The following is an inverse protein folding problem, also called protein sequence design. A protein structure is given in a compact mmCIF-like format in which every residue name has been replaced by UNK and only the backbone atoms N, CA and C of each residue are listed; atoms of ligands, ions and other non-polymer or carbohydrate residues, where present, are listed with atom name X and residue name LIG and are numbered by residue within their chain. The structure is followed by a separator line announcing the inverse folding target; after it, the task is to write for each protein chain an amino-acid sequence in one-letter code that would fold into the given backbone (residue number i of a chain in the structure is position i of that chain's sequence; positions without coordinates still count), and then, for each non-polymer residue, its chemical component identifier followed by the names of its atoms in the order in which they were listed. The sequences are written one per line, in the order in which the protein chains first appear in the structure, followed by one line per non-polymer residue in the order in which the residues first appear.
data_IF_535355415114
#
_entry.id   IF_535355415114
#
_cell.length_a   1.000
_cell.length_b   1.000
_cell.length_c   1.000
_cell.angle_alpha   90.00
_cell.angle_beta   90.00
_cell.angle_gamma   90.00
#
_symmetry.space_group_name_H-M   'P 1'
#
loop_
_entity.id
_entity.type
_entity.pdbx_description
1 polymer ?
#
# COMPACT_ATOMS: atom_id res chain seq x y z
N UNK A 1 -8.94 -12.48 9.84
CA UNK A 1 -9.33 -11.46 9.01
C UNK A 1 -9.80 -10.22 9.37
N UNK A 2 -9.08 -9.50 9.46
CA UNK A 2 -9.92 -8.04 9.92
C UNK A 2 -9.25 -6.78 8.84
N UNK A 3 -10.66 -6.02 8.71
CA UNK A 3 -10.58 -4.68 7.50
C UNK A 3 -10.52 -3.49 8.56
N UNK A 4 -10.09 -2.65 8.73
CA UNK A 4 -10.18 -1.13 9.37
C UNK A 4 -10.26 -0.39 8.18
N UNK A 5 -10.86 0.82 8.56
CA UNK A 5 -10.40 2.05 7.74
C UNK A 5 -9.59 2.63 8.06
N UNK A 6 -9.45 4.10 7.75
CA UNK A 6 -7.78 4.82 7.82
C UNK A 6 -9.03 6.24 7.42
N UNK A 7 -8.63 7.22 8.10
CA UNK A 7 -9.01 8.69 7.99
C UNK A 7 -8.89 9.21 6.42
N UNK A 8 -8.29 8.43 5.52
CA UNK A 8 -8.12 8.67 4.10
C UNK A 8 -9.79 7.75 3.44
N UNK A 9 -11.12 7.91 3.28
CA UNK A 9 -11.67 7.36 2.66
C UNK A 9 -11.51 6.42 1.31
N UNK A 10 -11.30 5.34 1.63
CA UNK A 10 -10.87 4.14 0.66
C UNK A 10 -9.91 3.64 1.44
N UNK A 11 -9.21 3.99 1.97
CA UNK A 11 -7.66 3.48 2.02
C UNK A 11 -8.22 2.71 3.25
N UNK A 12 -7.45 1.34 3.35
CA UNK A 12 -7.91 0.55 4.59
C UNK A 12 -6.77 -0.64 4.96
N UNK A 13 -6.52 -0.65 6.01
CA UNK A 13 -5.80 -1.60 6.43
C UNK A 13 -6.20 -2.99 7.28
N UNK A 14 -5.38 -4.23 6.42
CA UNK A 14 -5.80 -5.56 6.26
C UNK A 14 -5.15 -5.80 7.16
N UNK A 15 -5.96 -7.09 8.22
CA UNK A 15 -4.86 -7.97 9.35
C UNK A 15 -5.42 -8.95 9.12
N UNK A 16 -4.64 -9.88 8.28
CA UNK A 16 -4.67 -11.11 7.93
C UNK A 16 -4.69 -11.87 8.63
N UNK A 17 -5.61 -13.35 9.01
CA UNK A 17 -5.37 -14.46 9.75
C UNK A 17 -3.88 -15.40 10.03
N UNK A 18 -2.77 -15.29 11.17
CA UNK A 18 -2.08 -15.90 11.03
C UNK A 18 -2.16 -17.26 11.61
N UNK A 19 -1.75 -18.66 11.09
CA UNK A 19 -1.42 -19.74 11.45
C UNK A 19 -0.04 -19.72 11.94
N UNK A 20 0.31 -20.23 12.94
CA UNK A 20 1.68 -20.11 13.80
C UNK A 20 1.73 -22.12 14.39
N UNK A 21 2.74 -22.03 14.20
CA UNK A 21 3.51 -23.66 15.15
C UNK A 21 4.77 -23.67 15.33
N UNK A 22 5.15 -24.51 15.48
CA UNK A 22 6.47 -24.97 16.48
C UNK A 22 7.71 -24.59 14.36
N UNK A 23 6.86 -24.98 13.34
CA UNK A 23 7.82 -24.61 12.00
C UNK A 23 7.73 -23.66 11.41
N UNK A 24 6.67 -22.29 12.41
CA UNK A 24 6.90 -21.41 11.57
C UNK A 24 5.43 -20.53 11.48
N UNK A 25 5.14 -20.22 10.34
CA UNK A 25 3.78 -19.71 10.62
C UNK A 25 3.22 -20.00 8.64
N UNK A 26 1.94 -19.79 8.81
CA UNK A 26 0.89 -19.94 6.80
C UNK A 26 0.20 -18.77 7.29
N UNK A 27 0.34 -18.04 6.45
CA UNK A 27 -0.94 -17.09 5.87
C UNK A 27 -1.25 -17.02 4.49
N UNK A 28 -2.43 -16.43 4.78
CA UNK A 28 -3.11 -16.37 2.85
C UNK A 28 -3.14 -15.00 2.88
N UNK A 29 -1.83 -14.60 1.74
CA UNK A 29 -1.57 -13.26 1.54
C UNK A 29 -3.04 -12.39 0.78
N UNK A 30 -3.62 -13.58 0.01
CA UNK A 30 -4.46 -12.83 -0.70
C UNK A 30 -5.71 -14.02 -1.31
N UNK A 31 -6.40 -14.13 -1.42
CA UNK A 31 -7.91 -14.61 -2.05
C UNK A 31 -8.97 -13.81 -2.59
N UNK A 32 -9.41 -13.82 -4.37
CA UNK A 32 -10.02 -13.17 -5.13
C UNK A 32 -11.29 -12.91 -3.97
N UNK A 33 -11.57 -14.05 -3.53
CA UNK A 33 -13.33 -14.26 -3.18
C UNK A 33 -13.61 -13.79 -1.90
N UNK A 34 -12.51 -14.24 -0.45
CA UNK A 34 -12.37 -13.63 0.63
C UNK A 34 -12.20 -12.27 0.49
N UNK A 35 -11.41 -11.36 -0.78
CA UNK A 35 -11.17 -10.27 -0.09
C UNK A 35 -12.16 -8.95 -0.98
N UNK A 36 -12.94 -10.04 -1.62
CA UNK A 36 -14.33 -9.17 -2.64
C UNK A 36 -15.29 -9.34 -1.49
N UNK A 37 -15.26 -10.45 -0.64
CA UNK A 37 -16.11 -9.85 0.57
C UNK A 37 -16.02 -8.99 1.51
N UNK A 38 -14.73 -8.84 1.87
CA UNK A 38 -13.98 -7.53 2.61
C UNK A 38 -14.60 -6.59 1.63
N UNK A 39 -14.88 -5.92 0.40
CA UNK A 39 -15.39 -4.92 0.22
C UNK A 39 -14.27 -4.85 -1.05
N UNK A 40 -12.90 -5.52 -1.09
CA UNK A 40 -11.96 -5.41 -1.94
C UNK A 40 -12.06 -6.48 -3.37
N UNK A 41 -13.14 -5.78 -4.34
CA UNK A 41 -13.72 -6.87 -5.60
C UNK A 41 -12.73 -6.90 -6.76
N UNK A 42 -12.01 -5.96 -6.76
CA UNK A 42 -10.63 -5.72 -7.89
C UNK A 42 -9.83 -7.70 -7.94
N UNK A 43 -9.57 -7.36 -9.33
CA UNK A 43 -8.46 -8.75 -9.80
C UNK A 43 -7.48 -7.97 -9.85
N UNK A 44 -6.74 -8.40 -8.90
CA UNK A 44 -4.73 -8.38 -8.80
C UNK A 44 -4.02 -9.08 -10.18
N UNK A 45 -3.60 -8.31 -10.97
CA UNK A 45 -3.10 -9.22 -12.30
C UNK A 45 -1.71 -8.95 -12.48
N UNK A 46 -1.37 -8.01 -11.56
CA UNK A 46 0.58 -7.90 -11.56
C UNK A 46 0.88 -7.99 -10.43
N UNK A 47 1.89 -8.78 -10.09
CA UNK A 47 2.85 -8.54 -8.57
C UNK A 47 4.23 -8.40 -8.96
N UNK A 48 4.47 -7.45 -8.08
CA UNK A 48 5.91 -6.60 -7.71
C UNK A 48 6.66 -7.06 -7.04
N UNK A 49 7.84 -6.95 -6.26
CA UNK A 49 8.86 -7.20 -5.50
C UNK A 49 10.06 -6.23 -5.49
N UNK A 50 9.71 -5.39 -4.56
CA UNK A 50 10.96 -4.80 -4.17
C UNK A 50 12.12 -4.78 -2.76
N UNK A 51 13.40 -4.82 -3.30
CA UNK A 51 14.19 -4.69 -1.55
C UNK A 51 14.73 -3.18 -1.31
N UNK A 52 15.19 -2.62 -0.47
CA UNK A 52 15.47 -1.68 -0.05
C UNK A 52 16.29 -1.51 0.84
N UNK A 53 17.28 -1.01 1.12
CA UNK A 53 17.91 -0.56 2.25
C UNK A 53 17.63 0.30 3.45
N UNK A 54 17.88 0.25 4.72
CA UNK A 54 17.50 1.41 5.57
C UNK A 54 17.77 2.46 5.04
N UNK A 55 16.57 3.40 5.39
CA UNK A 55 16.42 5.00 4.74
C UNK A 55 16.11 4.77 3.35
N UNK A 56 15.79 4.17 2.74
CA UNK A 56 15.34 4.38 1.28
C UNK A 56 14.16 4.80 1.47
N UNK A 57 14.06 6.06 0.71
CA UNK A 57 12.08 6.45 0.02
C UNK A 57 11.94 6.17 -1.37
N UNK A 58 10.75 5.19 -1.41
CA UNK A 58 10.23 5.03 -2.91
C UNK A 58 8.95 5.80 -2.81
N UNK A 59 8.69 6.40 -3.94
CA UNK A 59 7.61 7.45 -3.68
C UNK A 59 7.90 8.97 -4.13
N UNK A 60 6.44 9.98 -4.15
CA UNK A 60 5.29 9.39 -4.11
C UNK A 60 4.76 9.01 -6.01
N UNK A 61 4.62 7.45 -5.87
CA UNK A 61 4.27 7.29 -7.41
C UNK A 61 2.70 7.31 -7.40
N UNK A 62 2.11 7.38 -8.82
CA UNK A 62 0.34 7.10 -8.75
C UNK A 62 0.34 6.64 -10.18
N UNK A 63 -0.63 6.14 -11.07
CA UNK A 63 -1.14 5.87 -11.89
C UNK A 63 -2.12 7.09 -12.24
N UNK A 64 -2.25 7.97 -13.36
CA UNK A 64 -2.99 8.86 -13.57
C UNK A 64 -4.71 7.69 -14.08
N UNK A 65 -5.67 8.70 -14.64
CA UNK A 65 -7.14 7.99 -14.62
C UNK A 65 -7.08 7.36 -15.78
N UNK A 66 -6.06 7.53 -16.86
CA UNK A 66 -5.92 6.96 -18.49
C UNK A 66 -5.55 5.37 -17.87
N UNK A 67 -4.92 4.78 -17.13
CA UNK A 67 -4.34 3.73 -16.43
C UNK A 67 -4.94 3.19 -14.79
N UNK A 68 -6.19 3.84 -14.56
CA UNK A 68 -6.22 3.15 -13.15
C UNK A 68 -5.83 2.60 -12.06
N UNK A 69 -4.90 2.45 -10.59
CA UNK A 69 -4.82 0.84 -10.55
C UNK A 69 -4.46 1.20 -8.96
N UNK A 70 -5.30 0.13 -8.52
CA UNK A 70 -5.38 0.04 -6.95
C UNK A 70 -4.17 -0.75 -6.69
N UNK A 71 -3.42 -0.91 -5.59
CA UNK A 71 -2.45 -1.41 -4.92
C UNK A 71 -2.45 -2.06 -3.71
N UNK A 72 -2.24 -3.54 -3.60
CA UNK A 72 -2.28 -4.19 -2.18
C UNK A 72 -0.56 -4.57 -1.81
N UNK A 73 -0.55 -3.62 -0.29
CA UNK A 73 1.05 -3.68 -0.36
C UNK A 73 1.42 -4.22 0.76
N UNK A 74 2.47 -5.22 1.53
CA UNK A 74 2.88 -5.55 2.37
C UNK A 74 4.46 -6.09 2.58
N UNK A 75 4.68 -5.80 3.90
CA UNK A 75 5.90 -6.15 3.70
C UNK A 75 6.48 -7.87 4.21
N UNK A 76 7.50 -8.06 3.80
CA UNK A 76 7.42 -9.45 3.77
C UNK A 76 8.68 -9.82 4.68
N UNK A 77 9.43 -9.17 4.22
CA UNK A 77 10.74 -8.77 5.39
C UNK A 77 11.08 -7.51 5.92
N UNK A 78 11.47 -7.63 7.22
CA UNK A 78 11.77 -5.97 7.45
C UNK A 78 10.39 -5.15 7.78
N UNK A 79 10.83 -3.88 8.21
CA UNK A 79 10.08 -2.48 8.43
C UNK A 79 9.72 -1.66 7.40
N UNK A 80 9.17 -1.07 6.90
CA UNK A 80 8.44 -0.34 6.41
C UNK A 80 7.63 1.30 6.98
N UNK A 81 7.55 2.32 6.93
CA UNK A 81 6.66 2.66 7.04
C UNK A 81 5.62 3.47 5.50
N UNK A 82 4.87 2.44 5.65
CA UNK A 82 3.90 2.57 3.98
C UNK A 82 2.84 3.94 4.30
N UNK A 83 2.83 4.98 3.34
CA UNK A 83 2.35 5.89 3.26
C UNK A 83 1.65 6.01 2.05
N UNK A 84 0.24 6.47 2.31
CA UNK A 84 -1.01 7.27 1.17
C UNK A 84 -1.52 7.82 1.29
N UNK A 85 -1.25 9.10 0.24
CA UNK A 85 -2.11 10.17 -0.28
C UNK A 85 -3.37 10.55 -0.98
N UNK A 86 -4.28 11.16 -0.41
CA UNK A 86 -4.96 11.47 -1.50
C UNK A 86 -5.29 12.43 -2.56
N UNK A 87 -5.31 11.72 -3.94
CA UNK A 87 -5.03 12.69 -5.05
C UNK A 87 -6.17 12.96 -5.86
N UNK A 88 -7.65 12.75 -5.36
CA UNK A 88 -8.77 13.09 -5.46
C UNK A 88 -9.69 14.26 -5.70
N UNK A 89 -9.39 14.78 -6.68
CA UNK A 89 -9.68 16.30 -6.90
C UNK A 89 -11.60 16.28 -6.47
N UNK A 90 -11.58 17.34 -5.23
CA UNK A 90 -12.73 17.13 -4.70
C UNK A 90 -13.19 15.92 -3.63
N UNK A 91 -11.99 15.31 -2.98
CA UNK A 91 -12.27 15.20 -1.81
C UNK A 91 -12.05 15.68 -0.73
N UNK A 92 -13.02 15.63 0.10
CA UNK A 92 -12.83 16.19 1.36
C UNK A 92 -11.35 16.34 1.99
N UNK A 93 -10.70 14.89 2.02
CA UNK A 93 -9.21 14.57 2.09
C UNK A 93 -8.11 14.98 1.04
N UNK A 94 -8.42 15.49 0.08
CA UNK A 94 -7.09 15.85 -0.87
C UNK A 94 -6.36 16.36 -0.63
N UNK A 95 -5.29 16.06 -0.69
CA UNK A 95 -3.67 15.97 -0.03
C UNK A 95 -3.68 15.84 1.40
N UNK A 96 -4.24 15.59 1.47
CA UNK A 96 -3.97 14.75 3.24
C UNK A 96 -3.46 12.93 2.81
N UNK A 97 -2.47 12.70 3.83
CA UNK A 97 -1.83 11.40 3.84
C UNK A 97 -1.87 10.93 4.90
N UNK A 98 -1.87 9.47 5.23
CA UNK A 98 -1.62 8.66 6.00
C UNK A 98 -0.07 7.45 5.81
N UNK A 99 -0.14 7.69 7.42
CA UNK A 99 1.56 6.15 7.27
C UNK A 99 0.74 5.31 8.56
N UNK A 100 1.32 4.22 8.00
CA UNK A 100 1.22 2.69 8.82
C UNK A 100 2.35 1.98 8.51
N UNK A 101 2.27 1.66 9.52
CA UNK A 101 3.84 0.82 9.57
C UNK A 101 3.51 -0.35 9.27
N UNK A 102 4.16 -1.09 8.24
CA UNK A 102 3.84 -2.27 7.62
C UNK A 102 5.42 -3.31 7.97
N UNK A 103 5.66 -4.79 8.48
CA UNK A 103 6.49 -4.92 8.99
C UNK A 103 6.25 -7.01 8.54
N UNK A 104 7.33 -7.36 8.71
CA UNK A 104 7.19 -9.01 8.74
C UNK A 104 7.25 -9.55 9.66
N UNK A 105 6.92 -8.76 11.25
CA UNK A 105 6.15 -9.36 12.24
C UNK A 105 4.68 -9.11 12.19
N UNK A 106 4.17 -7.64 11.91
CA UNK A 106 3.12 -7.03 12.09
C UNK A 106 1.99 -7.94 10.80
N UNK A 107 2.54 -8.34 9.74
CA UNK A 107 1.86 -9.09 8.87
C UNK A 107 0.78 -8.48 7.35
N UNK A 108 0.60 -6.96 8.14
CA UNK A 108 -0.43 -6.00 7.55
C UNK A 108 -0.56 -5.70 6.84
N UNK A 109 -1.10 -5.66 5.91
CA UNK A 109 -1.42 -4.92 4.77
C UNK A 109 -1.96 -3.48 4.17
N UNK A 110 -1.73 -2.95 2.88
CA UNK A 110 -2.53 -1.70 3.06
C UNK A 110 -2.48 -1.88 1.77
N UNK A 111 -4.15 -1.96 1.68
CA UNK A 111 -5.36 -1.65 0.54
C UNK A 111 -4.88 0.14 0.03
N UNK A 112 -5.01 0.18 -1.15
CA UNK A 112 -4.51 1.77 -2.07
C UNK A 112 -5.75 1.70 -2.81
N UNK A 113 -6.64 2.14 -3.15
CA UNK A 113 -7.02 2.64 -3.72
C UNK A 113 -7.12 3.33 -4.71
N UNK A 114 -7.74 3.37 -6.26
CA UNK A 114 -7.28 4.51 -7.25
C UNK A 114 -7.45 6.05 -6.92
N UNK A 115 -7.05 6.39 -7.89
CA UNK A 115 -6.52 8.15 -7.37
C UNK A 115 -5.78 8.87 -6.38
N UNK A 116 -4.95 7.53 -5.24
CA UNK A 116 -3.74 8.03 -4.21
C UNK A 116 -2.82 7.56 -5.13
N UNK A 117 -1.28 8.68 -4.55
CA UNK A 117 -0.44 8.44 -4.26
C UNK A 117 0.57 7.38 -3.48
N UNK A 118 1.33 6.54 -3.72
CA UNK A 118 1.97 5.41 -2.71
C UNK A 118 3.38 5.92 -2.64
N UNK A 119 4.04 5.85 -1.27
CA UNK A 119 5.25 5.77 -0.70
C UNK A 119 5.52 5.19 0.14
N UNK A 120 7.04 4.61 0.42
CA UNK A 120 6.93 4.41 1.57
C UNK A 120 8.64 4.20 1.76
N UNK A 121 8.61 4.72 3.56
CA UNK A 121 10.46 4.81 4.05
C UNK A 121 11.08 3.00 4.53
N UNK A 122 12.35 2.22 3.79
CA UNK A 122 12.75 1.42 4.67
C UNK A 122 13.23 1.63 6.21
N UNK A 123 12.67 1.15 7.23
CA UNK A 123 12.89 1.59 8.41
C UNK A 123 13.96 0.40 8.76
N UNK A 124 13.92 -0.67 7.98
CA UNK A 124 15.20 -2.22 8.38
C UNK A 124 15.45 -2.40 7.25
N UNK A 125 17.09 -2.56 7.08
CA UNK A 125 17.98 -3.32 6.62
C UNK A 125 18.33 -4.86 6.29
N UNK A 126 17.42 -5.57 5.22
CA UNK A 126 17.04 -5.04 4.26
C UNK A 126 15.44 -4.85 4.72
N UNK A 127 14.68 -4.40 3.46
CA UNK A 127 12.82 -4.04 3.96
C UNK A 127 12.98 -4.58 2.49
N UNK A 128 11.66 -5.80 2.55
CA UNK A 128 11.29 -6.39 0.91
C UNK A 128 9.44 -5.91 1.33
N UNK A 129 8.76 -5.34 0.23
CA UNK A 129 7.81 -5.20 -0.06
C UNK A 129 7.17 -5.91 -1.23
N UNK A 130 6.15 -6.45 -0.92
CA UNK A 130 5.40 -6.74 -2.33
C UNK A 130 4.03 -5.85 -2.21
N UNK A 131 3.86 -5.66 -3.27
CA UNK A 131 2.64 -5.48 -4.25
C UNK A 131 2.09 -6.16 -4.88
N UNK A 132 0.49 -6.25 -5.03
CA UNK A 132 -0.44 -6.99 -5.87
C UNK A 132 -1.22 -5.40 -6.64
N UNK A 133 -1.13 -5.39 -7.84
CA UNK A 133 -1.42 -4.40 -8.57
C UNK A 133 -2.77 -4.78 -9.78
N UNK A 134 -4.29 -4.15 -9.48
CA UNK A 134 -5.23 -4.26 -10.59
C UNK A 134 -5.01 -4.03 -11.57
N UNK A 135 -3.84 -3.54 -12.23
CA UNK A 135 -3.69 -3.17 -13.58
C UNK A 135 -2.13 -3.68 -13.98
N UNK A 136 -2.27 -3.37 -15.10
CA UNK A 136 -0.85 -3.27 -15.32
C UNK A 136 -0.08 -2.31 -15.49
N UNK A 137 1.37 -2.31 -15.77
CA UNK A 137 2.36 -1.11 -15.89
C UNK A 137 2.09 -0.23 -16.78
N UNK A 138 2.04 1.09 -16.97
CA UNK A 138 1.63 1.53 -17.83
C UNK A 138 2.87 3.25 -17.48
N UNK A 139 3.86 3.16 -18.09
CA UNK A 139 4.69 3.99 -18.63
C UNK A 139 4.29 5.88 -18.87
N UNK A 140 3.12 5.47 -19.42
CA UNK A 140 2.30 6.46 -19.73
C UNK A 140 1.88 7.71 -19.23
N UNK A 141 1.33 6.46 -18.06
CA UNK A 141 0.22 7.16 -17.21
C UNK A 141 0.98 7.12 -15.14
N UNK A 142 1.69 6.56 -15.42
CA UNK A 142 2.76 6.73 -13.73
C UNK A 142 3.18 7.93 -14.30
N UNK A 143 3.38 8.64 -12.78
CA UNK A 143 3.71 9.82 -12.89
C UNK A 143 4.37 10.00 -11.29
N UNK A 144 5.35 11.24 -10.74
CA UNK A 144 5.50 10.59 -8.89
C UNK A 144 5.66 12.41 -8.70
N UNK A 145 5.10 12.45 -7.68
CA UNK A 145 5.15 13.80 -6.61
C UNK A 145 6.19 14.21 -5.66
N UNK A 146 6.87 15.28 -5.99
CA UNK A 146 8.11 15.53 -5.00
C UNK A 146 7.73 14.98 -3.25
N UNK A 147 8.04 15.06 -2.41
CA UNK A 147 7.59 14.78 -1.11
C UNK A 147 7.32 16.22 -0.74
N UNK A 148 8.12 17.17 -0.69
CA UNK A 148 7.99 18.77 -0.61
C UNK A 148 6.92 19.38 -0.75
N UNK A 149 5.35 18.69 -2.21
CA UNK A 149 4.67 19.25 -2.14
C UNK A 149 3.46 18.55 -1.07
N UNK A 150 3.79 17.49 -0.93
CA UNK A 150 2.84 16.71 -0.09
C UNK A 150 3.41 17.06 1.65
N UNK A 151 4.30 17.23 1.91
CA UNK A 151 4.38 17.09 3.40
C UNK A 151 4.71 18.73 4.01
N UNK A 152 5.16 19.69 3.22
CA UNK A 152 5.35 21.21 3.73
C UNK A 152 3.63 21.44 3.93
N UNK A 153 3.55 21.33 5.29
CA UNK A 153 1.92 21.84 5.70
C UNK A 153 1.14 20.82 6.89
N UNK A 154 1.82 19.97 6.55
CA UNK A 154 1.32 18.86 7.69
C UNK A 154 -0.36 18.71 8.08
N UNK A 155 -0.91 18.43 7.45
CA UNK A 155 -2.12 18.08 7.70
C UNK A 155 -2.40 16.53 7.86
N UNK A 156 -1.95 15.49 8.97
CA UNK A 156 -1.91 14.43 9.05
C UNK A 156 -3.31 14.15 9.57
#
# INVERSE_FOLDING_TARGET
MTVSGTPLEGLMLIEPQIYGDERGFFLETYNRRRYAELGIPEEFVQDNCSQSKKGVIRGLHFQDMSAPMVKLVRCSVGEVLDVAVDLRVGSPTFAHWHAVPLSAANRRQLYIPIGFGHAFLALSEPAEVEYKCSGYYNQAAEAVIGPAFVFDGARA
#
